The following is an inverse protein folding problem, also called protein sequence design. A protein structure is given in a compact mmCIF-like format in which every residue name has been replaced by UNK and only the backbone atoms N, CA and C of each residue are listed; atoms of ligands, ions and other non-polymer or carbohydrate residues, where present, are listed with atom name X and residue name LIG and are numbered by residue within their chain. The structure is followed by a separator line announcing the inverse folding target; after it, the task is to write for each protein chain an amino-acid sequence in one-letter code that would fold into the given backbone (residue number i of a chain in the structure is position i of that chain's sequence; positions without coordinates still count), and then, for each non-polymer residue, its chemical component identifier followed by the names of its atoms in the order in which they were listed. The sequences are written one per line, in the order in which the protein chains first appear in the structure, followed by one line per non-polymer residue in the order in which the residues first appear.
data_IF_898387430832
#
_entry.id   IF_898387430832
#
_cell.length_a   1.000
_cell.length_b   1.000
_cell.length_c   1.000
_cell.angle_alpha   90.00
_cell.angle_beta   90.00
_cell.angle_gamma   90.00
#
_symmetry.space_group_name_H-M   'P 1'
#
loop_
_entity.id
_entity.type
_entity.pdbx_description
1 polymer ?
#
# COMPACT_ATOMS: atom_id res chain seq x y z
N UNK A 1 -58.84 104.15 30.27
CA UNK A 1 -59.63 102.38 30.72
C UNK A 1 -59.07 101.84 31.89
N UNK A 2 -57.66 101.70 32.16
CA UNK A 2 -56.98 101.01 33.35
C UNK A 2 -57.82 101.68 35.37
N UNK A 3 -57.96 102.97 34.93
CA UNK A 3 -58.18 103.39 36.13
C UNK A 3 -59.70 103.47 36.32
N UNK A 4 -60.90 103.85 35.38
CA UNK A 4 -61.94 103.41 35.36
C UNK A 4 -62.27 101.91 35.62
N UNK A 5 -62.20 101.18 35.22
CA UNK A 5 -62.02 99.58 35.68
C UNK A 5 -61.50 99.30 36.90
N UNK A 6 -61.09 100.02 37.55
CA UNK A 6 -60.65 99.48 39.11
C UNK A 6 -61.39 100.30 39.82
N UNK A 7 -62.01 101.87 39.69
CA UNK A 7 -63.25 102.33 40.22
C UNK A 7 -62.42 103.75 41.07
N UNK A 8 -61.34 103.74 40.38
CA UNK A 8 -60.61 104.66 40.72
C UNK A 8 -60.36 106.13 39.60
N UNK A 9 -60.93 107.15 40.55
CA UNK A 9 -61.11 108.62 40.01
C UNK A 9 -60.01 109.34 39.92
N UNK A 10 -60.33 110.68 39.41
CA UNK A 10 -59.29 111.89 39.55
C UNK A 10 -58.79 112.39 41.08
N UNK A 11 -59.96 112.46 41.64
CA UNK A 11 -60.18 112.73 43.15
C UNK A 11 -58.99 112.17 43.77
N UNK A 12 -58.72 110.98 43.61
CA UNK A 12 -58.47 109.92 44.70
C UNK A 12 -56.69 109.77 44.28
N UNK A 13 -55.98 110.76 43.10
CA UNK A 13 -54.74 111.11 43.62
C UNK A 13 -53.69 110.11 42.79
N UNK A 14 -54.26 108.67 42.82
CA UNK A 14 -53.11 107.84 43.34
C UNK A 14 -52.72 107.82 42.00
N UNK A 15 -51.36 107.30 42.20
CA UNK A 15 -49.60 107.37 41.33
C UNK A 15 -50.19 106.60 40.07
N UNK A 16 -49.97 106.56 38.94
CA UNK A 16 -50.30 105.64 37.86
C UNK A 16 -49.41 104.40 37.84
N UNK A 17 -48.40 104.46 38.58
CA UNK A 17 -47.41 103.19 38.98
C UNK A 17 -48.32 102.00 39.53
N UNK A 18 -48.81 102.71 41.03
CA UNK A 18 -49.81 101.42 41.73
C UNK A 18 -50.52 101.09 40.91
N UNK A 19 -51.31 101.85 39.97
CA UNK A 19 -52.54 101.41 39.56
C UNK A 19 -52.41 100.19 38.39
N UNK A 20 -51.19 100.44 38.07
CA UNK A 20 -50.40 99.54 37.03
C UNK A 20 -49.95 97.85 37.35
N UNK A 21 -49.35 98.42 38.62
CA UNK A 21 -49.23 97.26 39.61
C UNK A 21 -50.11 96.15 40.30
N UNK A 22 -51.65 96.78 40.65
CA UNK A 22 -52.92 96.16 41.01
C UNK A 22 -53.12 95.38 39.24
N UNK A 23 -53.07 96.13 38.53
CA UNK A 23 -53.64 95.64 37.12
C UNK A 23 -52.93 94.47 36.62
N UNK A 24 -51.70 94.48 37.13
CA UNK A 24 -50.79 93.02 36.77
C UNK A 24 -50.59 93.34 35.00
N UNK A 25 -50.11 94.66 34.72
CA UNK A 25 -50.01 95.02 33.67
C UNK A 25 -48.44 95.16 33.43
N UNK A 26 -47.75 93.83 33.43
CA UNK A 26 -46.36 93.86 33.83
C UNK A 26 -45.62 95.18 32.99
N UNK A 27 -44.52 95.81 33.29
CA UNK A 27 -44.12 97.08 32.69
C UNK A 27 -44.06 96.80 31.16
N UNK A 28 -44.67 97.39 30.70
CA UNK A 28 -44.99 97.01 28.82
C UNK A 28 -43.31 97.82 28.31
N UNK A 29 -42.46 98.63 29.29
CA UNK A 29 -41.65 98.83 28.94
C UNK A 29 -40.59 97.70 29.03
N UNK A 30 -40.76 96.23 29.66
CA UNK A 30 -39.99 95.28 29.56
C UNK A 30 -40.10 94.67 28.63
N UNK A 31 -41.30 94.84 28.29
CA UNK A 31 -41.22 94.07 26.83
C UNK A 31 -41.01 94.85 25.69
N UNK A 32 -41.33 96.05 25.57
CA UNK A 32 -40.34 97.05 24.33
C UNK A 32 -39.34 96.86 24.21
N UNK A 33 -38.12 97.15 25.74
CA UNK A 33 -36.99 97.15 25.57
C UNK A 33 -36.41 95.33 25.30
N UNK A 34 -37.25 94.35 25.43
CA UNK A 34 -37.09 93.33 24.86
C UNK A 34 -36.67 93.13 23.06
N UNK A 35 -38.02 93.55 22.89
CA UNK A 35 -37.79 94.09 21.25
C UNK A 35 -36.86 95.10 20.75
N UNK A 36 -36.77 95.93 21.66
CA UNK A 36 -35.40 97.13 21.27
C UNK A 36 -34.24 96.28 21.36
N UNK A 37 -34.03 95.43 22.16
CA UNK A 37 -32.69 94.58 22.46
C UNK A 37 -32.81 93.38 21.18
N UNK A 38 -33.73 92.98 20.88
CA UNK A 38 -33.63 92.10 19.51
C UNK A 38 -33.73 93.25 18.77
N UNK A 39 -34.40 94.15 18.11
CA UNK A 39 -33.86 94.99 17.38
C UNK A 39 -32.84 95.31 16.73
N UNK A 40 -31.80 95.95 18.04
CA UNK A 40 -30.31 95.62 17.97
C UNK A 40 -29.91 94.74 18.24
N UNK A 41 -30.52 93.52 17.98
CA UNK A 41 -29.55 92.32 17.80
C UNK A 41 -28.44 91.35 19.16
N UNK A 42 -28.88 92.37 20.28
CA UNK A 42 -28.47 92.03 21.41
C UNK A 42 -28.82 90.79 22.06
N UNK A 43 -29.82 89.87 21.69
CA UNK A 43 -30.60 88.69 21.49
C UNK A 43 -30.09 87.96 20.97
N UNK A 44 -29.09 87.13 21.33
CA UNK A 44 -28.63 85.87 19.93
C UNK A 44 -29.68 84.68 20.06
N UNK A 45 -30.02 85.00 18.69
CA UNK A 45 -31.14 83.99 18.48
C UNK A 45 -30.01 82.65 18.06
N UNK A 46 -29.97 81.79 18.73
CA UNK A 46 -30.15 80.12 18.54
C UNK A 46 -29.79 79.72 17.28
N UNK A 47 -28.27 80.27 16.29
CA UNK A 47 -28.27 80.26 14.97
C UNK A 47 -28.74 78.38 14.31
N UNK A 48 -30.04 79.04 13.97
CA UNK A 48 -30.26 77.99 12.99
C UNK A 48 -29.64 77.52 12.15
N UNK A 49 -28.63 78.01 11.52
CA UNK A 49 -27.49 77.48 10.84
C UNK A 49 -26.14 76.44 11.69
N UNK A 50 -25.97 76.92 12.93
CA UNK A 50 -25.40 76.21 13.79
C UNK A 50 -25.75 75.24 14.08
N UNK A 51 -26.94 74.46 14.24
CA UNK A 51 -28.12 73.82 14.69
C UNK A 51 -27.85 72.93 13.75
N UNK A 52 -28.41 72.95 12.10
CA UNK A 52 -28.38 72.34 10.88
C UNK A 52 -26.69 71.93 10.36
N UNK A 53 -25.98 73.08 10.87
CA UNK A 53 -24.32 72.28 11.01
C UNK A 53 -23.89 71.20 11.54
N UNK A 54 -24.48 71.20 13.01
CA UNK A 54 -24.72 69.88 13.76
C UNK A 54 -24.96 69.07 12.91
N UNK A 55 -26.59 69.16 12.73
CA UNK A 55 -27.35 67.82 12.33
C UNK A 55 -26.55 67.14 11.36
N UNK A 56 -26.01 68.31 10.24
CA UNK A 56 -25.27 67.86 9.14
C UNK A 56 -24.04 67.01 9.40
N UNK A 57 -23.27 67.26 10.53
CA UNK A 57 -21.58 66.78 10.54
C UNK A 57 -22.18 65.91 11.66
N UNK A 58 -23.57 65.34 12.51
CA UNK A 58 -23.76 63.72 13.28
C UNK A 58 -24.44 62.90 11.93
N UNK A 59 -25.07 63.36 11.09
CA UNK A 59 -25.36 62.64 9.76
C UNK A 59 -24.11 62.32 8.95
N UNK A 60 -23.18 63.04 8.68
CA UNK A 60 -21.50 62.50 8.31
C UNK A 60 -21.18 61.30 8.90
N UNK A 61 -20.82 61.71 10.13
CA UNK A 61 -20.63 60.99 11.41
C UNK A 61 -21.40 59.47 11.75
N UNK A 62 -22.39 59.39 11.63
CA UNK A 62 -22.90 58.28 11.22
C UNK A 62 -23.17 57.85 9.87
N UNK A 63 -23.30 58.09 8.31
CA UNK A 63 -22.54 57.61 7.34
C UNK A 63 -21.36 57.02 7.03
N UNK A 64 -20.31 57.59 7.78
CA UNK A 64 -18.94 56.97 8.11
C UNK A 64 -18.99 55.69 9.21
N UNK A 65 -19.36 55.63 9.97
CA UNK A 65 -19.93 54.59 10.91
C UNK A 65 -20.65 53.36 10.11
N UNK A 66 -21.51 53.75 9.47
CA UNK A 66 -22.39 52.53 8.76
C UNK A 66 -21.26 52.02 7.76
N UNK A 67 -20.17 52.99 6.88
CA UNK A 67 -19.30 52.69 6.21
C UNK A 67 -18.35 51.64 6.80
N UNK A 68 -17.99 52.20 7.49
CA UNK A 68 -16.86 51.44 8.20
C UNK A 68 -17.45 49.78 8.80
N UNK A 69 -18.84 49.84 9.25
CA UNK A 69 -19.36 48.65 9.32
C UNK A 69 -19.52 47.77 7.75
N UNK A 70 -19.97 48.30 7.07
CA UNK A 70 -19.91 47.80 5.59
C UNK A 70 -18.88 47.06 5.46
N UNK A 71 -17.56 47.87 5.16
CA UNK A 71 -16.34 47.34 4.88
C UNK A 71 -15.89 45.94 5.69
N UNK A 72 -15.78 46.29 6.98
CA UNK A 72 -15.24 45.00 8.20
C UNK A 72 -16.22 43.81 7.97
N UNK A 73 -17.51 43.97 7.65
CA UNK A 73 -18.18 42.93 7.59
C UNK A 73 -17.92 42.17 5.67
N UNK A 74 -17.89 42.91 4.94
CA UNK A 74 -17.11 42.63 3.84
C UNK A 74 -15.88 41.46 4.11
N UNK A 75 -14.93 42.66 4.85
CA UNK A 75 -13.59 41.56 4.86
C UNK A 75 -13.90 40.14 5.62
N UNK A 76 -14.68 40.40 7.12
CA UNK A 76 -14.87 38.98 7.60
C UNK A 76 -15.41 38.13 6.52
N UNK A 77 -16.54 38.17 5.35
CA UNK A 77 -16.91 37.51 4.18
C UNK A 77 -16.11 37.06 3.51
N UNK A 78 -15.07 37.76 3.28
CA UNK A 78 -13.96 37.30 2.27
C UNK A 78 -12.74 36.54 3.20
N UNK A 79 -12.56 36.65 4.57
CA UNK A 79 -11.95 35.93 5.50
C UNK A 79 -12.49 34.57 5.59
N UNK A 80 -13.83 34.32 5.43
CA UNK A 80 -14.28 32.71 5.90
C UNK A 80 -14.47 32.30 4.59
N UNK A 81 -14.32 32.85 3.08
CA UNK A 81 -14.72 32.55 1.83
C UNK A 81 -13.35 31.47 2.00
N UNK A 82 -12.30 32.61 2.14
CA UNK A 82 -10.61 32.04 1.56
C UNK A 82 -10.51 30.93 2.95
N UNK A 83 -10.90 30.74 4.25
CA UNK A 83 -11.11 29.83 4.95
C UNK A 83 -11.38 28.15 4.18
N UNK A 84 -12.72 28.47 4.02
CA UNK A 84 -13.66 27.54 3.26
C UNK A 84 -12.74 27.07 2.10
N UNK A 85 -12.75 28.02 1.49
CA UNK A 85 -11.82 27.28 0.06
C UNK A 85 -10.23 26.60 0.30
N UNK A 86 -9.53 26.79 1.77
CA UNK A 86 -8.44 26.57 1.79
C UNK A 86 -8.69 25.16 2.63
N UNK A 87 -9.50 24.71 3.80
CA UNK A 87 -10.29 23.69 3.90
C UNK A 87 -10.42 22.72 2.85
N UNK A 88 -11.24 23.26 2.06
CA UNK A 88 -11.53 22.38 0.68
C UNK A 88 -10.46 22.05 0.14
N UNK A 89 -9.68 22.93 -0.35
CA UNK A 89 -8.36 22.32 -1.16
C UNK A 89 -7.64 20.88 -0.48
N UNK A 90 -7.76 21.13 0.99
CA UNK A 90 -6.83 20.87 2.30
C UNK A 90 -7.90 19.19 2.13
N UNK A 91 -8.69 19.01 2.20
CA UNK A 91 -10.31 17.89 2.03
C UNK A 91 -9.38 17.18 0.65
N UNK A 92 -9.25 17.74 -0.93
CA UNK A 92 -9.36 17.06 -1.92
C UNK A 92 -7.85 16.65 -1.66
N UNK A 93 -6.76 17.41 -1.27
CA UNK A 93 -5.84 16.99 -0.99
C UNK A 93 -5.06 15.23 -0.76
N UNK A 94 -6.10 15.39 0.72
CA UNK A 94 -6.14 14.16 1.67
C UNK A 94 -6.69 13.46 0.87
N UNK A 95 -8.13 13.79 -0.04
CA UNK A 95 -8.78 12.41 -0.50
C UNK A 95 -7.80 11.69 -1.58
N UNK A 96 -7.18 12.57 -2.60
CA UNK A 96 -5.91 12.52 -3.66
C UNK A 96 -4.81 11.14 -2.90
N UNK A 97 -3.95 11.77 -1.78
CA UNK A 97 -3.06 10.89 -1.28
C UNK A 97 -3.81 9.51 -0.81
N UNK A 98 -5.27 9.24 0.04
CA UNK A 98 -6.07 8.09 0.31
C UNK A 98 -5.85 7.29 -1.07
N UNK A 99 -6.46 8.15 -2.06
CA UNK A 99 -7.03 6.93 -3.28
C UNK A 99 -5.24 6.43 -3.86
N UNK A 100 -4.09 7.12 -3.73
CA UNK A 100 -2.81 6.65 -4.06
C UNK A 100 -2.46 5.64 -3.28
N UNK A 101 -2.28 5.75 -2.31
CA UNK A 101 -2.21 5.11 -1.35
C UNK A 101 -2.87 3.36 -1.18
N UNK A 102 -4.37 3.26 -1.74
CA UNK A 102 -5.06 2.53 -1.58
C UNK A 102 -4.85 1.34 -3.45
N UNK A 103 -4.47 2.84 -3.80
CA UNK A 103 -3.89 2.10 -5.43
C UNK A 103 -2.65 1.44 -5.31
N UNK A 104 -1.62 1.77 -4.45
CA UNK A 104 -0.15 1.39 -4.26
C UNK A 104 -0.41 -0.12 -3.66
N UNK A 105 -1.60 0.22 -2.61
CA UNK A 105 -1.49 -1.28 -1.80
C UNK A 105 -2.18 -2.58 -2.66
N UNK A 106 -3.20 -2.17 -3.21
CA UNK A 106 -3.45 -3.47 -4.59
C UNK A 106 -2.47 -3.73 -5.31
N UNK A 107 -1.71 -2.51 -6.30
CA UNK A 107 -0.83 -2.90 -7.16
C UNK A 107 0.43 -3.97 -6.17
N UNK A 108 0.61 -3.66 -5.13
CA UNK A 108 1.70 -4.36 -4.06
C UNK A 108 0.84 -6.03 -3.79
N UNK A 109 -0.60 -5.99 -3.59
CA UNK A 109 -0.78 -7.12 -2.95
C UNK A 109 -1.18 -8.10 -5.07
N UNK A 110 -1.35 -7.35 -5.97
CA UNK A 110 -1.60 -8.05 -6.73
C UNK A 110 -0.17 -8.51 -7.69
N UNK A 111 0.64 -8.18 -7.35
CA UNK A 111 2.19 -8.47 -6.93
C UNK A 111 2.47 -9.84 -6.20
N UNK A 112 2.04 -9.80 -4.98
CA UNK A 112 2.10 -10.83 -4.15
C UNK A 112 1.78 -11.91 -4.97
N UNK A 113 0.39 -11.80 -4.96
CA UNK A 113 -0.88 -12.92 -5.57
C UNK A 113 0.12 -13.70 -7.34
N UNK A 114 0.87 -12.60 -7.82
CA UNK A 114 1.08 -13.16 -9.03
C UNK A 114 2.52 -14.24 -8.36
N UNK A 115 3.67 -13.60 -7.38
CA UNK A 115 4.94 -14.46 -7.00
C UNK A 115 4.32 -15.57 -6.41
N UNK A 116 3.37 -15.74 -6.19
CA UNK A 116 2.49 -17.08 -4.97
C UNK A 116 1.95 -17.92 -6.39
N UNK A 117 1.44 -17.49 -7.19
CA UNK A 117 0.80 -18.56 -8.48
C UNK A 117 2.17 -18.73 -9.20
N UNK A 118 3.75 -18.21 -9.81
CA UNK A 118 4.21 -18.47 -9.94
C UNK A 118 4.76 -19.58 -9.47
N UNK A 119 5.58 -19.28 -8.05
CA UNK A 119 6.26 -20.55 -6.81
C UNK A 119 5.26 -21.64 -6.78
N UNK A 120 4.25 -21.86 -6.79
CA UNK A 120 3.16 -22.85 -6.74
C UNK A 120 3.15 -23.77 -8.39
N UNK A 121 3.43 -23.01 -9.44
CA UNK A 121 3.74 -23.54 -10.76
C UNK A 121 5.01 -24.32 -11.05
N UNK A 122 5.92 -23.95 -10.50
CA UNK A 122 7.40 -24.43 -10.20
C UNK A 122 7.84 -25.32 -9.50
N UNK A 123 6.82 -25.45 -8.29
CA UNK A 123 6.70 -26.50 -7.72
C UNK A 123 5.80 -27.76 -8.21
N UNK A 124 4.63 -27.67 -8.43
CA UNK A 124 4.26 -28.34 -9.73
C UNK A 124 4.37 -28.99 -10.64
N UNK A 125 5.58 -28.45 -11.45
CA UNK A 125 6.38 -28.78 -12.63
C UNK A 125 7.31 -29.91 -11.64
N UNK A 126 8.33 -29.13 -11.12
CA UNK A 126 9.22 -30.13 -10.16
C UNK A 126 8.77 -31.64 -9.62
N UNK A 127 7.08 -31.39 -9.08
CA UNK A 127 7.15 -32.89 -8.63
C UNK A 127 6.40 -33.56 -9.52
N UNK A 128 6.33 -33.04 -11.05
CA UNK A 128 5.76 -33.74 -12.18
C UNK A 128 6.93 -34.20 -12.69
N UNK A 129 8.16 -33.59 -12.36
CA UNK A 129 9.47 -34.05 -13.06
C UNK A 129 9.82 -35.43 -12.11
N UNK A 130 9.75 -34.88 -11.03
CA UNK A 130 10.30 -36.64 -10.01
C UNK A 130 9.39 -37.40 -10.04
N UNK A 131 8.05 -37.14 -10.21
CA UNK A 131 7.29 -38.54 -10.58
C UNK A 131 7.81 -39.41 -11.62
N UNK A 132 8.10 -38.77 -13.01
CA UNK A 132 8.42 -38.73 -14.07
C UNK A 132 9.63 -39.61 -13.85
N UNK A 133 10.96 -39.38 -13.28
CA UNK A 133 11.85 -39.64 -13.05
C UNK A 133 11.58 -41.16 -12.60
N UNK A 134 11.01 -40.94 -11.45
CA UNK A 134 10.69 -42.28 -9.96
C UNK A 134 9.92 -43.04 -11.45
N UNK A 135 9.09 -43.12 -12.16
CA UNK A 135 8.53 -44.15 -13.14
C UNK A 135 9.34 -44.64 -14.09
N UNK A 136 10.36 -43.87 -14.59
CA UNK A 136 11.53 -44.07 -15.92
C UNK A 136 12.42 -45.08 -14.70
N UNK A 137 12.59 -44.98 -13.87
CA UNK A 137 13.57 -46.03 -12.76
C UNK A 137 12.80 -47.29 -12.41
N UNK A 138 11.45 -47.11 -11.93
CA UNK A 138 11.29 -48.20 -12.08
C UNK A 138 10.94 -49.14 -13.16
N UNK A 139 10.85 -49.05 -14.34
CA UNK A 139 10.45 -49.82 -15.54
C UNK A 139 11.91 -50.25 -15.80
N UNK A 140 13.09 -49.27 -15.85
CA UNK A 140 14.22 -49.71 -15.90
C UNK A 140 14.45 -50.74 -15.02
N UNK A 141 14.33 -50.81 -14.06
CA UNK A 141 14.25 -51.92 -13.07
C UNK A 141 13.55 -52.91 -13.21
N UNK A 142 12.63 -52.85 -13.43
CA UNK A 142 11.45 -54.26 -13.94
C UNK A 142 11.69 -54.89 -15.56
N UNK A 143 12.82 -54.44 -16.10
CA UNK A 143 13.53 -54.39 -17.41
C UNK A 143 14.86 -55.32 -17.19
N UNK A 144 15.29 -54.81 -16.31
CA UNK A 144 16.81 -55.15 -15.60
C UNK A 144 15.94 -56.60 -15.00
N UNK A 145 15.44 -57.24 -14.05
CA UNK A 145 14.24 -58.17 -13.78
C UNK A 145 14.08 -59.76 -14.71
N UNK A 146 13.75 -58.97 -15.63
CA UNK A 146 12.61 -59.60 -16.58
C UNK A 146 13.87 -60.23 -17.15
N UNK A 147 14.88 -59.00 -17.84
CA UNK A 147 16.72 -59.63 -18.67
C UNK A 147 17.03 -60.77 -17.71
N UNK A 148 17.13 -60.92 -16.10
CA UNK A 148 17.85 -61.95 -15.43
C UNK A 148 17.51 -62.81 -15.25
N UNK A 149 15.62 -62.82 -14.93
CA UNK A 149 15.17 -64.84 -15.15
C UNK A 149 15.11 -65.09 -16.85
N UNK A 150 15.00 -64.21 -17.72
CA UNK A 150 15.31 -64.78 -19.30
C UNK A 150 16.72 -65.89 -19.17
N UNK A 151 18.05 -64.36 -18.34
CA UNK A 151 19.17 -65.45 -18.70
C UNK A 151 19.29 -66.72 -17.45
N UNK A 152 18.25 -66.86 -16.52
CA UNK A 152 18.33 -67.85 -16.21
C UNK A 152 17.49 -68.96 -16.26
N UNK A 153 16.54 -68.98 -16.65
CA UNK A 153 15.85 -69.89 -17.63
C UNK A 153 17.06 -70.70 -18.66
N UNK A 154 17.42 -69.86 -19.32
CA UNK A 154 18.72 -70.17 -20.47
C UNK A 154 19.70 -70.98 -20.11
N UNK A 155 20.13 -70.30 -18.97
CA UNK A 155 21.35 -71.33 -17.67
C UNK A 155 20.41 -72.89 -17.55
N UNK A 156 19.61 -72.90 -16.98
CA UNK A 156 18.92 -73.80 -16.73
C UNK A 156 18.54 -74.69 -17.78
N UNK A 157 18.30 -74.64 -19.15
CA UNK A 157 18.04 -74.84 -20.19
C UNK A 157 19.52 -76.13 -20.87
N UNK A 158 20.46 -74.98 -20.78
CA UNK A 158 21.54 -75.71 -20.44
C UNK A 158 21.69 -76.80 -20.61
N UNK A 159 21.97 -76.84 -18.85
CA UNK A 159 21.98 -77.52 -17.65
C UNK A 159 21.20 -78.57 -17.82
N UNK A 160 20.13 -79.05 -18.46
CA UNK A 160 19.34 -79.95 -17.95
C UNK A 160 19.39 -80.53 -19.72
N UNK A 161 20.17 -79.95 -21.02
CA UNK A 161 20.52 -80.38 -21.79
C UNK A 161 21.99 -80.98 -21.62
N UNK A 162 22.65 -80.22 -21.10
CA UNK A 162 23.67 -81.41 -20.78
C UNK A 162 23.82 -82.72 -19.73
N UNK A 163 22.90 -82.52 -18.72
CA UNK A 163 22.94 -83.58 -18.15
C UNK A 163 21.69 -84.67 -18.62
N UNK A 164 21.30 -84.21 -19.65
CA UNK A 164 20.79 -85.91 -20.46
C UNK A 164 21.70 -86.15 -21.77
N UNK A 165 22.90 -85.10 -22.50
CA UNK A 165 23.64 -85.18 -22.93
C UNK A 165 24.96 -86.68 -22.04
N UNK A 166 25.09 -86.09 -20.81
CA UNK A 166 26.18 -86.95 -20.04
C UNK A 166 25.17 -88.69 -19.54
N UNK A 167 24.11 -88.33 -19.61
CA UNK A 167 23.73 -89.54 -19.64
C UNK A 167 23.37 -90.32 -20.94
N UNK A 168 22.85 -90.03 -22.07
CA UNK A 168 23.27 -90.31 -23.27
C UNK A 168 24.70 -91.28 -23.33
N UNK A 169 25.85 -90.29 -23.07
CA UNK A 169 27.09 -91.23 -22.60
C UNK A 169 27.19 -92.14 -22.19
N UNK A 170 26.52 -92.11 -20.98
CA UNK A 170 26.59 -93.05 -19.73
C UNK A 170 25.84 -94.61 -20.41
N UNK A 171 24.32 -94.31 -21.24
CA UNK A 171 23.70 -95.34 -21.67
C UNK A 171 24.55 -95.97 -22.40
N UNK A 172 25.17 -95.10 -23.71
CA UNK A 172 26.60 -95.87 -24.66
C UNK A 172 27.13 -97.00 -23.70
N UNK A 173 28.20 -95.71 -23.43
CA UNK A 173 29.10 -97.38 -22.35
C UNK A 173 28.45 -98.45 -21.93
N UNK A 174 27.41 -97.95 -21.08
CA UNK A 174 26.75 -99.35 -20.85
C UNK A 174 26.37 -100.80 -21.31
N UNK A 175 26.20 -100.07 -22.57
CA UNK A 175 25.89 -101.25 -23.94
C UNK A 175 27.28 -101.47 -24.47
N UNK A 176 28.15 -100.41 -24.36
CA UNK A 176 30.04 -101.14 -24.72
C UNK A 176 30.27 -102.32 -24.19
N UNK A 177 30.11 -102.16 -22.86
CA UNK A 177 30.94 -102.78 -21.22
C UNK A 177 30.28 -103.66 -21.34
N UNK A 178 29.34 -104.47 -21.67
CA UNK A 178 28.93 -105.40 -21.56
C UNK A 178 29.01 -106.41 -22.45
N UNK A 179 30.01 -106.38 -23.57
CA UNK A 179 30.69 -107.27 -24.52
C UNK A 179 32.31 -106.75 -24.19
N UNK A 180 32.91 -108.17 -23.66
CA UNK A 180 34.49 -107.99 -23.86
C UNK A 180 35.28 -107.24 -23.55
N UNK A 181 36.16 -108.48 -22.86
CA UNK A 181 37.39 -108.47 -21.76
C UNK A 181 38.67 -107.58 -22.12
N UNK A 182 39.33 -106.38 -21.60
CA UNK A 182 40.98 -106.51 -21.67
C UNK A 182 41.61 -106.76 -22.67
N UNK A 183 42.89 -105.90 -22.86
CA UNK A 183 43.55 -105.01 -22.10
C UNK A 183 44.69 -104.20 -22.87
N UNK A 184 45.27 -102.98 -22.11
CA UNK A 184 46.58 -102.85 -22.48
C UNK A 184 47.00 -100.92 -22.78
N UNK A 185 47.12 -100.35 -22.01
CA UNK A 185 48.20 -99.46 -22.24
C UNK A 185 48.40 -98.51 -22.84
N UNK A 186 48.44 -96.92 -23.04
CA UNK A 186 50.03 -95.69 -22.45
C UNK A 186 49.23 -94.77 -21.45
N UNK A 187 50.77 -94.75 -20.76
CA UNK A 187 50.98 -93.41 -19.87
C UNK A 187 51.42 -91.93 -20.98
N UNK A 188 50.41 -91.15 -20.77
CA UNK A 188 50.83 -89.46 -21.10
C UNK A 188 49.90 -88.67 -20.62
N UNK A 189 48.92 -88.62 -20.01
CA UNK A 189 48.12 -87.75 -19.60
C UNK A 189 48.48 -86.89 -17.78
N UNK A 190 49.70 -87.71 -16.71
CA UNK A 190 49.80 -86.88 -15.98
C UNK A 190 51.28 -86.31 -16.05
N UNK A 191 51.52 -85.59 -17.28
CA UNK A 191 53.43 -84.86 -17.35
C UNK A 191 52.10 -83.23 -17.43
N UNK A 192 50.95 -83.06 -18.29
CA UNK A 192 50.19 -82.26 -18.56
C UNK A 192 49.98 -81.31 -17.25
N UNK A 193 49.18 -81.75 -16.60
CA UNK A 193 48.58 -80.99 -15.25
C UNK A 193 49.62 -79.99 -14.32
N UNK A 194 50.88 -81.02 -14.50
CA UNK A 194 52.01 -80.28 -13.53
C UNK A 194 52.39 -78.57 -14.48
N UNK A 195 52.21 -78.75 -15.40
CA UNK A 195 52.75 -77.37 -16.07
C UNK A 195 51.98 -76.11 -16.17
N UNK A 196 50.45 -76.59 -16.04
CA UNK A 196 49.28 -75.37 -15.91
C UNK A 196 49.05 -74.73 -14.86
N UNK A 197 49.23 -75.61 -13.76
CA UNK A 197 49.28 -75.07 -12.14
C UNK A 197 50.14 -73.97 -12.14
N UNK A 198 51.37 -74.11 -12.83
CA UNK A 198 52.29 -73.10 -12.18
C UNK A 198 52.49 -71.76 -12.94
N UNK A 199 51.82 -71.39 -13.99
CA UNK A 199 51.26 -70.59 -14.95
C UNK A 199 50.29 -69.49 -14.04
N UNK A 200 49.38 -69.92 -13.39
CA UNK A 200 48.24 -69.45 -13.62
C UNK A 200 48.21 -68.74 -12.29
N UNK A 201 49.32 -69.13 -10.78
CA UNK A 201 49.60 -68.90 -10.10
C UNK A 201 50.43 -67.14 -10.15
N UNK A 202 51.36 -67.43 -10.89
CA UNK A 202 52.19 -65.44 -11.40
C UNK A 202 51.28 -64.76 -11.83
N UNK A 203 50.00 -64.76 -12.35
CA UNK A 203 49.03 -63.53 -13.35
C UNK A 203 48.55 -63.36 -12.16
N UNK A 204 48.17 -64.15 -11.19
CA UNK A 204 47.32 -63.60 -9.78
C UNK A 204 47.88 -62.19 -9.20
N UNK A 205 49.39 -61.91 -9.09
CA UNK A 205 49.57 -61.24 -7.98
C UNK A 205 50.43 -59.80 -9.12
N UNK A 206 50.68 -59.81 -10.36
CA UNK A 206 50.84 -58.53 -11.32
C UNK A 206 49.52 -57.64 -11.55
N UNK A 207 48.77 -57.94 -11.22
CA UNK A 207 47.57 -56.55 -11.24
C UNK A 207 46.97 -56.39 -10.05
N UNK A 208 47.37 -56.71 -8.80
CA UNK A 208 47.09 -55.83 -7.95
C UNK A 208 48.25 -54.87 -7.09
N UNK A 209 49.00 -54.57 -8.09
CA UNK A 209 50.22 -53.53 -7.99
C UNK A 209 49.79 -52.62 -8.73
N UNK A 210 48.74 -52.61 -9.59
CA UNK A 210 48.52 -51.35 -10.66
C UNK A 210 47.26 -50.40 -10.12
N UNK A 211 47.21 -50.70 -8.70
CA UNK A 211 46.21 -49.38 -7.77
C UNK A 211 47.90 -48.58 -7.35
N UNK A 212 47.76 -47.91 -8.70
CA UNK A 212 48.87 -46.48 -7.76
C UNK A 212 49.38 -45.37 -9.38
N UNK A 213 49.42 -44.76 -8.90
CA UNK A 213 49.67 -43.02 -10.11
C UNK A 213 49.54 -43.10 -11.32
N UNK A 214 48.65 -41.25 -10.63
CA UNK A 214 48.99 -40.50 -11.68
C UNK A 214 48.36 -40.23 -12.87
N UNK A 215 47.45 -39.34 -13.54
CA UNK A 215 47.37 -37.63 -13.31
C UNK A 215 47.92 -37.15 -14.12
N UNK A 216 47.60 -35.77 -14.78
CA UNK A 216 47.96 -34.93 -15.77
C UNK A 216 47.54 -35.06 -17.26
N UNK A 217 47.16 -34.36 -17.50
CA UNK A 217 47.50 -33.21 -18.62
C UNK A 217 47.23 -33.96 -19.98
N UNK A 218 46.83 -33.26 -21.57
CA UNK A 218 46.35 -31.59 -21.38
C UNK A 218 46.01 -31.66 -22.98
N UNK A 219 45.31 -30.66 -23.07
CA UNK A 219 45.29 -29.85 -24.89
C UNK A 219 44.53 -30.65 -26.16
N UNK A 220 43.56 -30.52 -26.75
CA UNK A 220 43.75 -29.38 -27.98
C UNK A 220 42.77 -29.67 -28.70
N UNK A 221 42.02 -27.85 -28.97
CA UNK A 221 41.24 -27.49 -29.81
C UNK A 221 39.46 -27.84 -29.61
#
# INVERSE_FOLDING_TARGET
MLRFSLGVTRLDRIRNEYIRGTAHVGRLGDKVREDRLRWFGHVQRRERKKKKKKKKKKKKKKKKKKKKKKKKKKKKKKKKKKKKKKKKKKKKKKKKKKKKKKKKKKKKKKKKKKKKKKKKKKKKKKKKKKKKKKKKKKKKKKKKKKKKKKKKKKKKKKKKKKKKFIYLIGFKHKLSNGKWSRPLKYNAMSRIQHMVLSYSCMQRVKLLTFLGNRCTDSTYR
#
